data_IF_942149512802
#
_entry.id   IF_942149512802
#
_cell.length_a   1.000
_cell.length_b   1.000
_cell.length_c   1.000
_cell.angle_alpha   90.00
_cell.angle_beta   90.00
_cell.angle_gamma   90.00
#
_symmetry.space_group_name_H-M   'P 1'
#
loop_
_entity.id
_entity.type
_entity.pdbx_description
1 polymer ?
#
# COMPACT_ATOMS: atom_id res chain seq x y z
N UNK A 1 0.72 15.85 21.13
CA UNK A 1 1.28 17.02 21.93
C UNK A 1 1.33 18.65 21.71
N UNK A 2 2.01 19.08 23.01
CA UNK A 2 1.41 20.72 22.88
C UNK A 2 1.23 21.38 21.55
N UNK A 3 2.33 21.25 20.49
CA UNK A 3 2.45 21.57 19.33
C UNK A 3 0.83 21.56 17.95
N UNK A 4 0.35 20.33 18.56
CA UNK A 4 -0.75 20.12 17.67
C UNK A 4 -2.10 21.34 18.30
N UNK A 5 -2.01 21.19 19.71
CA UNK A 5 -3.50 21.92 20.02
C UNK A 5 -3.11 23.43 20.08
N UNK A 6 -1.45 24.10 19.33
CA UNK A 6 -1.55 25.33 19.53
C UNK A 6 -2.07 25.04 17.88
N UNK A 7 -1.06 24.37 17.43
CA UNK A 7 -2.18 24.55 15.49
C UNK A 7 -3.44 24.34 15.59
N UNK A 8 -3.86 23.87 15.94
CA UNK A 8 -5.64 23.63 15.92
C UNK A 8 -6.52 25.02 16.35
N UNK A 9 -5.75 25.43 17.63
CA UNK A 9 -6.29 26.64 17.75
C UNK A 9 -6.01 28.22 16.71
N UNK A 10 -4.94 28.34 16.21
CA UNK A 10 -4.50 28.78 14.82
C UNK A 10 -5.14 29.08 13.41
N UNK A 11 -5.51 27.27 13.14
CA UNK A 11 -6.01 26.93 11.74
C UNK A 11 -7.29 27.59 11.11
N UNK A 12 -7.84 28.29 10.67
CA UNK A 12 -8.96 28.46 10.24
C UNK A 12 -10.02 27.39 9.49
N UNK A 13 -10.98 27.62 9.56
CA UNK A 13 -11.80 26.22 8.95
C UNK A 13 -11.83 26.27 7.60
N UNK A 14 -11.32 26.95 6.70
CA UNK A 14 -10.88 26.77 5.18
C UNK A 14 -9.18 26.61 5.40
N UNK A 15 -8.41 26.63 5.94
CA UNK A 15 -7.03 26.45 6.02
C UNK A 15 -7.34 24.74 6.52
N UNK A 16 -8.19 24.33 7.70
CA UNK A 16 -8.47 22.72 8.01
C UNK A 16 -9.34 22.15 7.07
N UNK A 17 -10.01 22.62 6.66
CA UNK A 17 -10.47 22.03 5.72
C UNK A 17 -9.43 21.53 4.42
N UNK A 18 -8.58 22.43 3.58
CA UNK A 18 -7.45 22.46 2.78
C UNK A 18 -6.42 21.35 3.40
N UNK A 19 -5.96 20.93 4.62
CA UNK A 19 -5.51 20.35 5.39
C UNK A 19 -6.02 19.03 5.11
N UNK A 20 -7.48 18.85 5.52
CA UNK A 20 -7.81 17.37 5.81
C UNK A 20 -8.17 16.94 4.07
N UNK A 21 -8.38 17.47 3.23
CA UNK A 21 -8.17 17.44 2.12
C UNK A 21 -6.71 17.22 0.88
N UNK A 22 -5.68 16.84 1.96
CA UNK A 22 -4.39 17.69 0.90
C UNK A 22 -3.62 15.89 1.15
N UNK A 23 -3.13 15.62 0.25
CA UNK A 23 -2.29 14.22 0.10
C UNK A 23 -1.58 13.82 1.21
N UNK A 24 -1.19 14.40 2.71
CA UNK A 24 -1.01 14.07 3.62
C UNK A 24 -1.72 13.45 5.11
N UNK A 25 -3.02 13.96 4.62
CA UNK A 25 -4.30 13.83 5.20
C UNK A 25 -5.37 12.61 4.76
N UNK A 26 -5.37 12.59 3.40
CA UNK A 26 -6.25 11.76 2.67
C UNK A 26 -6.02 9.89 2.81
N UNK A 27 -4.81 9.83 2.74
CA UNK A 27 -4.13 8.41 2.96
C UNK A 27 -4.54 7.88 4.87
N UNK A 28 -4.59 8.73 5.80
CA UNK A 28 -4.92 8.05 7.00
C UNK A 28 -6.21 7.95 6.76
N UNK A 29 -7.51 8.03 5.93
CA UNK A 29 -8.61 7.74 6.45
C UNK A 29 -8.99 6.89 5.42
N UNK A 30 -8.48 6.55 4.39
CA UNK A 30 -7.72 5.31 3.54
C UNK A 30 -8.03 3.77 3.91
N UNK A 31 -8.49 3.25 4.92
CA UNK A 31 -8.32 2.47 5.15
C UNK A 31 -8.93 0.97 4.93
N UNK A 32 -9.20 1.10 3.90
CA UNK A 32 -9.64 -0.19 2.61
C UNK A 32 -8.70 -1.31 2.78
N UNK A 33 -8.76 -2.44 3.71
CA UNK A 33 -7.77 -3.35 4.35
C UNK A 33 -7.53 -4.59 3.17
N UNK A 34 -8.48 -3.81 1.87
CA UNK A 34 -7.39 -5.34 0.80
C UNK A 34 -6.44 -5.29 0.57
N UNK A 35 -5.24 -4.51 0.59
CA UNK A 35 -3.75 -4.88 0.64
C UNK A 35 -3.08 -4.82 1.54
N UNK A 36 -3.56 -4.48 3.17
CA UNK A 36 -2.73 -4.80 4.20
C UNK A 36 -3.44 -3.87 5.62
N UNK A 37 -3.07 -4.81 6.36
CA UNK A 37 -3.12 -4.67 7.74
C UNK A 37 -2.34 -3.79 8.67
N UNK A 38 -1.25 -3.51 8.06
CA UNK A 38 0.10 -2.89 8.26
C UNK A 38 -0.16 -1.56 8.42
N UNK A 39 0.52 -0.51 9.12
CA UNK A 39 0.54 0.69 9.35
C UNK A 39 1.35 1.58 8.23
N UNK A 40 1.99 0.95 7.68
CA UNK A 40 3.09 1.38 6.64
C UNK A 40 2.72 1.32 5.35
N UNK A 41 1.78 0.48 4.76
CA UNK A 41 0.61 0.52 3.38
C UNK A 41 1.72 0.15 1.99
N UNK A 42 3.28 -0.32 2.34
CA UNK A 42 3.91 -0.77 1.44
C UNK A 42 4.09 -1.94 1.04
N UNK A 43 3.71 -2.42 -0.45
CA UNK A 43 3.71 -3.80 -1.53
C UNK A 43 4.75 -3.54 -1.76
N UNK A 44 5.05 -4.98 -2.07
CA UNK A 44 5.60 -5.41 -3.31
C UNK A 44 5.01 -5.83 -4.14
N UNK A 45 5.37 -5.30 -5.45
CA UNK A 45 5.02 -5.42 -6.93
C UNK A 45 5.85 -4.98 -7.98
N UNK A 46 5.01 -4.99 -9.36
CA UNK A 46 5.28 -4.32 -10.55
C UNK A 46 4.86 -3.25 -11.26
N UNK A 47 5.14 -3.43 -12.45
CA UNK A 47 4.06 -2.14 -13.09
C UNK A 47 2.64 -3.03 -13.29
N UNK A 48 2.38 -4.35 -13.13
CA UNK A 48 1.41 -4.81 -13.32
C UNK A 48 0.23 -4.25 -12.39
N UNK A 49 0.67 -4.19 -11.08
CA UNK A 49 -0.21 -3.59 -9.86
C UNK A 49 -0.41 -2.01 -10.47
N UNK A 50 0.26 -1.24 -10.86
CA UNK A 50 0.11 -0.19 -10.92
C UNK A 50 -1.13 0.16 -12.15
N UNK A 51 -1.03 -0.75 -13.29
CA UNK A 51 -2.15 -0.88 -14.15
C UNK A 51 -3.77 -1.54 -13.48
N UNK A 52 -3.47 -2.59 -13.14
CA UNK A 52 -4.63 -2.98 -12.16
C UNK A 52 -5.13 -2.60 -11.65
N UNK A 53 -4.73 -2.31 -10.14
CA UNK A 53 -5.30 -1.35 -8.78
C UNK A 53 -5.07 -0.03 -9.12
N UNK A 54 -3.80 0.07 -8.85
CA UNK A 54 -3.26 1.66 -8.63
C UNK A 54 -4.18 2.90 -9.83
N UNK A 55 -4.53 2.27 -11.05
CA UNK A 55 -4.93 2.99 -11.92
C UNK A 55 -3.80 3.81 -12.42
N UNK A 56 -2.60 3.75 -12.46
CA UNK A 56 -1.29 4.17 -12.79
C UNK A 56 -1.26 4.44 -14.00
N UNK A 57 -1.04 5.04 -15.31
CA UNK A 57 -0.72 4.41 -16.84
C UNK A 57 0.40 5.37 -16.81
N UNK A 58 1.33 5.00 -16.60
CA UNK A 58 2.64 6.21 -17.02
C UNK A 58 3.86 5.40 -16.90
N UNK A 59 4.19 5.47 -18.15
CA UNK A 59 5.24 4.91 -18.69
C UNK A 59 6.86 5.28 -17.42
N UNK A 60 6.92 6.34 -17.45
CA UNK A 60 7.95 6.50 -16.57
C UNK A 60 7.81 5.44 -14.77
N UNK A 61 6.83 6.06 -14.28
CA UNK A 61 6.47 4.95 -13.24
C UNK A 61 6.96 3.66 -13.54
N UNK A 62 6.71 2.70 -14.87
CA UNK A 62 6.56 0.98 -14.96
C UNK A 62 8.37 1.59 -15.02
N UNK A 63 9.06 2.68 -15.91
CA UNK A 63 10.25 2.16 -16.04
C UNK A 63 11.18 2.03 -14.59
N UNK A 64 10.70 3.06 -13.58
CA UNK A 64 10.98 2.90 -12.56
C UNK A 64 11.36 1.91 -11.79
N UNK A 65 10.21 0.95 -11.53
CA UNK A 65 10.00 -0.14 -10.95
C UNK A 65 11.12 -0.84 -11.83
N UNK A 66 10.87 -1.07 -13.04
CA UNK A 66 12.33 -1.75 -13.31
C UNK A 66 13.45 -1.87 -13.47
N UNK A 67 13.91 -0.29 -13.28
CA UNK A 67 14.93 0.30 -13.07
C UNK A 67 15.44 -0.19 -11.50
N UNK A 68 14.50 -0.41 -10.23
CA UNK A 68 14.63 -0.96 -8.84
C UNK A 68 14.01 0.42 -8.77
N UNK A 69 13.64 1.23 -8.42
CA UNK A 69 13.35 2.81 -8.15
C UNK A 69 11.57 2.21 -7.59
N UNK A 70 11.73 2.42 -6.32
CA UNK A 70 10.02 2.11 -5.72
C UNK A 70 9.23 3.91 -6.81
N UNK A 71 7.98 3.24 -6.30
CA UNK A 71 6.73 4.08 -6.86
C UNK A 71 6.16 4.70 -5.69
N UNK A 72 5.89 5.88 -5.04
CA UNK A 72 5.36 6.53 -3.83
C UNK A 72 4.31 7.25 -4.48
N UNK A 73 3.03 6.66 -3.74
CA UNK A 73 1.56 7.42 -4.39
C UNK A 73 1.13 8.77 -3.89
N UNK A 74 2.37 8.88 -2.52
CA UNK A 74 1.64 9.92 -1.73
C UNK A 74 3.11 10.73 -1.67
N UNK A 75 2.85 11.72 -1.86
CA UNK A 75 4.31 12.86 -1.79
C UNK A 75 4.32 13.56 -0.36
N UNK A 76 3.40 13.16 0.44
CA UNK A 76 3.61 13.64 1.60
C UNK A 76 4.95 13.32 2.97
N UNK A 77 4.91 11.95 1.80
CA UNK A 77 6.17 11.03 2.71
C UNK A 77 7.77 11.26 2.00
N UNK A 78 7.95 12.01 1.15
CA UNK A 78 9.13 12.29 -0.03
C UNK A 78 9.39 13.89 0.46
N UNK A 79 10.52 13.68 0.72
CA UNK A 79 11.74 14.86 0.86
C UNK A 79 12.68 14.87 -0.47
N UNK A 80 12.53 16.14 -1.12
CA UNK A 80 13.50 15.99 -2.46
C UNK A 80 13.08 15.02 -3.55
N UNK A 81 12.30 14.14 -3.59
CA UNK A 81 12.36 12.80 -4.09
C UNK A 81 12.93 11.64 -3.73
N UNK A 82 13.28 11.75 -1.71
CA UNK A 82 13.73 10.53 -1.48
C UNK A 82 12.70 10.32 -0.13
N UNK A 83 12.04 8.81 0.10
CA UNK A 83 11.98 8.27 1.35
C UNK A 83 13.35 7.78 2.23
N UNK A 84 13.03 7.88 3.69
CA UNK A 84 13.31 7.44 4.97
C UNK A 84 12.50 6.26 5.11
N UNK A 85 13.31 5.12 4.80
CA UNK A 85 12.62 3.54 4.87
C UNK A 85 13.45 2.97 6.56
N UNK A 86 12.98 2.87 7.44
CA UNK A 86 13.40 2.28 8.78
C UNK A 86 12.79 0.70 9.18
N UNK A 87 13.71 -0.19 8.81
CA UNK A 87 13.44 -1.49 8.70
C UNK A 87 13.82 -2.25 9.99
N UNK A 88 12.64 -3.03 10.86
CA UNK A 88 13.31 -3.17 12.39
C UNK A 88 13.38 -4.78 12.24
N UNK A 89 14.26 -5.45 12.20
CA UNK A 89 14.29 -7.06 12.24
C UNK A 89 14.05 -7.42 14.03
N UNK A 90 12.26 -7.69 14.02
CA UNK A 90 12.54 -7.88 15.78
C UNK A 90 12.32 -9.61 15.76
N UNK A 91 13.08 -10.17 16.37
CA UNK A 91 12.48 -11.72 16.78
C UNK A 91 11.43 -11.91 17.49
N UNK A 92 10.39 -12.76 17.56
CA UNK A 92 9.47 -13.55 18.40
C UNK A 92 10.43 -13.82 19.52
N UNK A 93 10.18 -14.21 21.03
CA UNK A 93 10.91 -14.84 21.98
C UNK A 93 10.42 -15.50 22.14
N UNK A 94 8.91 -16.20 21.88
CA UNK A 94 8.25 -16.77 21.99
C UNK A 94 8.19 -18.16 20.78
N UNK A 95 8.53 -17.89 19.81
CA UNK A 95 9.27 -18.49 18.46
C UNK A 95 10.78 -18.87 18.51
N UNK A 96 11.18 -20.17 19.59
CA UNK A 96 11.87 -20.43 19.54
C UNK A 96 12.79 -21.43 18.37
N UNK A 97 11.65 -21.81 17.35
CA UNK A 97 12.19 -22.54 16.48
C UNK A 97 13.04 -22.04 15.34
N UNK A 98 12.02 -20.91 14.70
CA UNK A 98 12.58 -20.26 13.37
C UNK A 98 13.59 -18.87 14.34
N UNK A 99 13.77 -18.92 15.40
CA UNK A 99 14.85 -18.30 16.34
C UNK A 99 16.15 -19.28 15.93
N UNK A 100 16.05 -20.66 15.58
CA UNK A 100 17.13 -21.22 15.43
C UNK A 100 17.76 -21.47 14.38
N UNK A 101 16.84 -21.35 12.68
CA UNK A 101 16.81 -21.28 11.89
C UNK A 101 17.33 -19.70 11.32
N UNK A 102 17.07 -18.70 12.23
CA UNK A 102 18.11 -17.32 12.15
C UNK A 102 18.79 -16.60 13.03
N UNK A 103 19.62 -17.41 12.81
CA UNK A 103 20.99 -16.65 13.97
C UNK A 103 20.94 -15.42 13.43
N UNK A 104 21.16 -14.65 14.98
CA UNK A 104 21.42 -13.13 14.24
C UNK A 104 20.74 -12.13 15.08
N UNK A 105 21.42 -10.63 15.53
CA UNK A 105 20.89 -9.99 16.56
C UNK A 105 19.78 -9.33 15.84
N UNK A 106 18.77 -9.08 16.63
CA UNK A 106 17.19 -7.67 15.95
C UNK A 106 18.19 -6.41 15.37
N UNK A 107 18.05 -5.68 14.62
CA UNK A 107 18.56 -5.02 14.22
C UNK A 107 17.80 -3.49 13.12
N UNK A 108 18.02 -2.83 13.30
CA UNK A 108 17.19 -1.82 13.00
C UNK A 108 18.28 -1.24 11.80
N UNK A 109 17.55 -1.37 10.52
CA UNK A 109 18.21 -0.16 9.14
C UNK A 109 17.59 0.73 8.98
N UNK A 110 18.14 1.90 8.63
CA UNK A 110 17.32 3.16 8.25
C UNK A 110 18.32 3.48 6.70
N UNK A 111 17.57 3.24 5.48
CA UNK A 111 18.15 3.40 4.37
C UNK A 111 17.53 4.80 3.57
N UNK A 112 17.90 5.02 2.71
CA UNK A 112 17.18 6.68 2.33
C UNK A 112 17.74 6.05 0.86
N UNK A 113 15.69 6.05 0.31
CA UNK A 113 15.40 5.14 -1.23
C UNK A 113 15.13 6.57 -2.25
N UNK A 114 15.99 6.80 -3.07
CA UNK A 114 15.11 7.33 -4.49
C UNK A 114 13.56 7.41 -4.59
N UNK A 115 13.19 7.40 -4.96
CA UNK A 115 11.55 7.06 -5.51
C UNK A 115 10.92 8.22 -6.94
N UNK A 116 10.18 7.16 -7.40
CA UNK A 116 9.36 8.08 -8.22
C UNK A 116 7.88 8.77 -7.45
N UNK A 117 7.88 9.57 -7.58
CA UNK A 117 6.84 10.33 -7.26
C UNK A 117 5.15 10.91 -7.89
N UNK A 118 4.70 9.88 -7.67
CA UNK A 118 3.23 9.84 -8.62
C UNK A 118 2.54 11.17 -8.19
N UNK A 119 1.47 11.51 -9.15
CA UNK A 119 1.22 12.46 -9.28
C UNK A 119 -0.25 12.80 -7.82
N UNK A 120 -0.41 13.67 -6.70
CA UNK A 120 -0.89 14.13 -5.98
C UNK A 120 -2.46 12.97 -6.09
N UNK A 121 -3.00 13.30 -6.75
CA UNK A 121 -4.00 12.41 -7.31
C UNK A 121 -4.32 11.39 -6.55
N UNK A 122 -3.51 10.29 -6.88
CA UNK A 122 -3.31 9.07 -6.22
C UNK A 122 -2.47 8.95 -4.73
N UNK A 123 -2.42 9.98 -3.99
CA UNK A 123 -2.63 9.83 -2.57
C UNK A 123 -3.90 9.31 -2.17
N UNK A 124 -4.57 9.13 -2.35
CA UNK A 124 -6.08 8.48 -1.59
C UNK A 124 -5.82 6.89 -2.53
N UNK A 125 -5.03 6.52 -3.26
CA UNK A 125 -5.22 4.99 -3.46
C UNK A 125 -5.23 4.35 -1.81
N UNK A 126 -6.48 3.27 -2.11
CA UNK A 126 -7.02 2.58 -0.89
C UNK A 126 -5.71 1.49 -0.77
N UNK A 127 -4.84 1.87 0.46
CA UNK A 127 -4.26 0.31 1.13
C UNK A 127 -2.73 0.40 0.74
N UNK A 128 -2.32 1.28 -0.02
CA UNK A 128 -0.93 1.00 -0.91
C UNK A 128 -1.06 2.83 -0.71
N UNK A 129 0.44 2.85 0.15
CA UNK A 129 1.27 4.13 -0.35
C UNK A 129 2.39 4.36 -1.24
N UNK A 130 2.98 2.95 -1.43
CA UNK A 130 4.31 3.06 -2.23
C UNK A 130 4.22 1.21 -2.86
N UNK A 131 4.58 1.37 -4.03
CA UNK A 131 4.78 0.36 -4.50
C UNK A 131 6.45 0.13 -4.84
N UNK A 132 6.94 -1.03 -4.42
CA UNK A 132 8.13 -1.43 -4.20
C UNK A 132 8.82 -2.61 -5.05
N UNK A 133 9.77 -2.70 -5.90
CA UNK A 133 10.27 -3.91 -6.85
C UNK A 133 11.01 -4.76 -5.44
N UNK A 134 10.70 -6.53 -6.27
CA UNK A 134 11.40 -7.38 -5.63
C UNK A 134 12.63 -7.12 -5.37
N UNK A 135 13.23 -6.61 -6.34
CA UNK A 135 14.73 -5.99 -6.23
C UNK A 135 15.36 -5.12 -5.59
N UNK A 136 14.03 -4.44 -4.89
CA UNK A 136 14.50 -3.61 -4.15
C UNK A 136 14.41 -3.77 -2.40
N UNK A 137 13.42 -4.38 -2.03
CA UNK A 137 13.33 -5.15 -0.97
C UNK A 137 14.71 -6.50 -1.03
N UNK A 138 14.98 -6.79 -1.76
CA UNK A 138 15.69 -8.15 -1.44
C UNK A 138 17.67 -7.26 -1.61
N UNK A 139 17.63 -6.20 -2.22
CA UNK A 139 18.75 -5.20 -1.60
C UNK A 139 18.48 -4.76 -0.55
N UNK A 140 17.44 -4.66 0.31
CA UNK A 140 17.31 -3.83 1.55
C UNK A 140 17.09 -5.30 2.72
N UNK A 141 17.62 -6.35 2.45
CA UNK A 141 17.26 -7.50 2.69
C UNK A 141 15.70 -7.50 3.66
N UNK A 142 15.09 -7.09 3.14
CA UNK A 142 13.46 -6.98 3.49
C UNK A 142 13.17 -8.81 2.92
N UNK A 143 12.13 -9.20 4.16
CA UNK A 143 11.52 -11.14 3.61
C UNK A 143 10.31 -10.06 2.93
N UNK A 144 9.86 -11.17 2.16
CA UNK A 144 8.95 -10.49 1.33
C UNK A 144 7.68 -11.77 1.32
N UNK A 145 6.39 -11.90 1.33
CA UNK A 145 5.53 -12.81 1.23
C UNK A 145 4.50 -12.84 0.39
N UNK A 146 4.49 -13.55 -0.16
CA UNK A 146 2.82 -13.72 -1.09
C UNK A 146 1.75 -13.48 -0.25
N UNK A 147 1.06 -12.26 -0.18
CA UNK A 147 -0.06 -12.00 0.24
C UNK A 147 -1.53 -11.81 -0.36
N UNK A 148 -1.67 -11.31 -2.02
CA UNK A 148 -2.60 -12.38 -2.71
C UNK A 148 -2.30 -11.75 -4.42
N UNK A 149 -3.40 -12.18 -5.27
CA UNK A 149 -3.24 -12.26 -6.30
C UNK A 149 -4.68 -11.05 -6.70
N UNK A 150 -3.73 -9.96 -7.84
CA UNK A 150 -5.17 -8.91 -8.53
C UNK A 150 -5.44 -9.58 -9.82
N UNK A 151 -6.54 -9.36 -10.15
CA UNK A 151 -7.16 -9.73 -11.98
C UNK A 151 -8.05 -8.52 -12.17
N UNK A 152 -7.35 -7.62 -13.20
CA UNK A 152 -8.37 -6.97 -13.84
C UNK A 152 -9.53 -7.86 -14.70
N UNK A 153 -10.49 -7.68 -14.46
CA UNK A 153 -12.11 -8.27 -14.83
C UNK A 153 -12.32 -7.22 -16.34
N UNK A 154 -12.48 -8.00 -17.75
CA UNK A 154 -13.17 -7.20 -18.38
C UNK A 154 -14.99 -6.59 -18.65
N UNK A 155 -15.21 -7.04 -17.80
CA UNK A 155 -16.96 -7.12 -17.60
C UNK A 155 -17.19 -7.37 -15.90
N UNK A 156 -17.98 -6.95 -15.27
CA UNK A 156 -18.79 -7.78 -14.34
C UNK A 156 -18.98 -8.88 -14.71
N UNK A 157 -19.01 -9.97 -13.11
CA UNK A 157 -19.11 -11.43 -13.53
C UNK A 157 -20.46 -11.27 -12.95
N UNK A 158 -21.41 -12.01 -13.34
CA UNK A 158 -22.43 -12.60 -13.30
C UNK A 158 -22.77 -13.52 -11.60
N UNK A 159 -23.73 -13.28 -11.25
CA UNK A 159 -24.13 -13.89 -10.19
C UNK A 159 -23.71 -15.64 -10.25
N UNK A 160 -23.92 -15.93 -11.03
CA UNK A 160 -23.55 -17.45 -11.45
C UNK A 160 -21.82 -18.11 -11.88
N UNK A 161 -21.19 -16.77 -12.24
CA UNK A 161 -19.53 -16.65 -12.65
C UNK A 161 -19.13 -16.36 -10.59
N UNK A 162 -19.57 -15.83 -9.71
CA UNK A 162 -19.27 -15.26 -8.62
C UNK A 162 -19.57 -16.63 -7.31
N UNK A 163 -20.54 -17.20 -7.53
CA UNK A 163 -21.04 -18.53 -7.19
C UNK A 163 -20.21 -19.57 -7.48
N UNK A 164 -19.97 -19.63 -8.61
CA UNK A 164 -18.67 -20.67 -8.98
C UNK A 164 -17.61 -20.83 -8.77
N UNK A 165 -17.03 -19.10 -8.70
CA UNK A 165 -15.76 -19.03 -8.05
C UNK A 165 -15.80 -19.68 -6.76
N UNK A 166 -16.71 -18.54 -5.72
CA UNK A 166 -16.59 -19.05 -4.31
C UNK A 166 -16.93 -20.94 -4.00
N UNK A 167 -17.88 -21.42 -5.21
CA UNK A 167 -17.68 -23.01 -5.04
C UNK A 167 -16.20 -23.75 -5.46
N UNK A 168 -15.73 -22.72 -6.02
CA UNK A 168 -14.05 -23.71 -6.59
C UNK A 168 -13.28 -23.38 -5.09
N UNK A 169 -13.33 -22.04 -4.17
CA UNK A 169 -12.58 -21.70 -3.41
C UNK A 169 -12.75 -22.55 -2.45
N UNK A 170 -13.72 -23.12 -1.75
CA UNK A 170 -14.84 -24.30 -0.94
C UNK A 170 -14.17 -25.23 -1.37
N UNK A 171 -13.80 -26.40 -2.29
CA UNK A 171 -13.87 -27.24 -2.80
C UNK A 171 -12.12 -27.22 -2.39
N UNK A 172 -11.60 -25.94 -2.86
CA UNK A 172 -10.03 -25.84 -2.65
C UNK A 172 -9.55 -26.12 -0.99
N UNK A 173 -10.36 -26.05 -0.39
CA UNK A 173 -10.50 -26.25 1.38
C UNK A 173 -10.24 -24.53 2.40
N UNK A 174 -11.07 -23.49 1.38
CA UNK A 174 -11.71 -22.22 1.99
C UNK A 174 -10.30 -21.47 2.69
N UNK A 175 -9.08 -21.51 2.32
CA UNK A 175 -8.17 -20.86 2.74
C UNK A 175 -7.83 -19.79 2.16
N UNK A 176 -8.72 -19.44 1.21
CA UNK A 176 -8.41 -17.86 0.51
C UNK A 176 -9.96 -17.41 -0.06
N UNK A 177 -10.19 -16.21 0.37
CA UNK A 177 -11.14 -15.09 -0.39
C UNK A 177 -11.19 -14.46 -1.66
N UNK A 178 -12.41 -14.33 -2.22
CA UNK A 178 -12.22 -13.30 -3.10
C UNK A 178 -13.43 -11.90 -3.04
N UNK A 179 -12.66 -10.77 -2.97
CA UNK A 179 -13.48 -9.50 -2.97
C UNK A 179 -13.52 -8.95 -4.08
N UNK A 180 -15.13 -9.30 -5.03
CA UNK A 180 -15.51 -8.14 -6.22
C UNK A 180 -15.51 -7.04 -4.98
N UNK A 181 -15.36 -5.87 -6.28
CA UNK A 181 -15.77 -4.18 -5.81
C UNK A 181 -17.14 -4.86 -6.08
N UNK A 182 -17.57 -3.89 -5.21
CA UNK A 182 -19.21 -4.22 -5.41
C UNK A 182 -19.87 -2.84 -5.68
N UNK A 183 -20.53 -2.22 -6.72
CA UNK A 183 -20.82 -1.29 -7.06
C UNK A 183 -21.78 -0.21 -6.27
N UNK A 184 -23.08 -1.53 -6.40
CA UNK A 184 -24.23 -0.67 -5.01
C UNK A 184 -23.46 -0.50 -3.66
N UNK A 185 -22.56 -0.56 -3.35
CA UNK A 185 -21.66 -0.24 -2.06
C UNK A 185 -20.76 1.13 -2.23
N UNK A 186 -20.45 1.90 -3.47
CA UNK A 186 -20.02 2.92 -3.40
C UNK A 186 -20.78 3.73 -3.34
N UNK A 187 -21.54 4.38 -2.45
CA UNK A 187 -22.35 5.64 -2.03
C UNK A 187 -21.64 6.29 -1.71
N UNK A 188 -21.99 7.31 -2.64
CA UNK A 188 -21.81 9.24 -2.07
C UNK A 188 -20.05 9.74 -2.51
N UNK A 189 -19.03 8.60 -2.91
CA UNK A 189 -17.70 9.33 -2.39
C UNK A 189 -17.15 9.74 -3.55
N UNK A 190 -17.85 9.78 -4.82
CA UNK A 190 -17.70 10.04 -5.78
C UNK A 190 -17.72 11.70 -6.53
N UNK A 191 -18.79 12.48 -5.27
CA UNK A 191 -18.82 13.70 -5.78
C UNK A 191 -17.97 14.98 -5.06
N UNK A 192 -16.73 14.88 -4.91
CA UNK A 192 -15.83 16.16 -4.52
C UNK A 192 -14.81 16.10 -5.49
#
# INVERSE_FOLDING_TARGET
>A
GKGAKELALRISADEHKRLMNSPACVDESSTMVTFGTDENKIVIGDAALLTSYVKLDDPAAAKALAEGTPVLLNSAYAKDGEVTLKAVHTYNERDKEMRALHPGKARTTTDRLKVYVAPDRYASTPGIRMVMPQRTADRLGLHSEEYGSIYTLNREPTDAERQGADAAIEQAGNRAYVMTANPERQGEDEAV
#
